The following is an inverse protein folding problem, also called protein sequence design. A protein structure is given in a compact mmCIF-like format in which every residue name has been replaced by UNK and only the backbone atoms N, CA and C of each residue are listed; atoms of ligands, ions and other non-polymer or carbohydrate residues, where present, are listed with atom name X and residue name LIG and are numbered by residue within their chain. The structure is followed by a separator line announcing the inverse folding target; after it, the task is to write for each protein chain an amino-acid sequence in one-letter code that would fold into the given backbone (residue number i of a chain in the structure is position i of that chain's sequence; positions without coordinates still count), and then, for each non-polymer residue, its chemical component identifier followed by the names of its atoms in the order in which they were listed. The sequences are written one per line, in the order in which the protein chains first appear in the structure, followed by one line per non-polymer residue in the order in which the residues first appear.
data_IF_854503219008
#
_entry.id   IF_854503219008
#
_cell.length_a   1.000
_cell.length_b   1.000
_cell.length_c   1.000
_cell.angle_alpha   90.00
_cell.angle_beta   90.00
_cell.angle_gamma   90.00
#
_symmetry.space_group_name_H-M   'P 1'
#
loop_
_entity.id
_entity.type
_entity.pdbx_description
1 polymer ?
#
# COMPACT_ATOMS: atom_id res chain seq x y z
N UNK A 1 5.97 19.46 -5.28
CA UNK A 1 6.31 17.59 -5.83
C UNK A 1 5.55 18.35 -7.76
N UNK A 2 4.43 18.12 -7.69
CA UNK A 2 4.19 18.73 -9.35
C UNK A 2 5.01 19.98 -10.04
N UNK A 3 5.50 21.01 -9.35
CA UNK A 3 6.24 21.57 -9.84
C UNK A 3 7.60 21.58 -9.87
N UNK A 4 7.94 20.52 -9.70
CA UNK A 4 9.79 20.16 -9.77
C UNK A 4 10.01 18.54 -9.94
N UNK A 5 8.78 17.98 -10.52
CA UNK A 5 8.97 16.14 -10.97
C UNK A 5 7.99 16.49 -12.26
N UNK A 6 8.24 15.85 -13.23
CA UNK A 6 7.61 15.18 -14.16
C UNK A 6 7.20 13.85 -14.01
N UNK A 7 5.82 13.33 -13.53
CA UNK A 7 4.76 12.48 -12.68
C UNK A 7 4.07 12.10 -14.10
N UNK A 8 4.38 10.24 -14.33
CA UNK A 8 3.45 9.65 -15.59
C UNK A 8 3.15 8.76 -14.53
N UNK A 9 1.34 8.50 -14.85
CA UNK A 9 0.51 7.53 -14.04
C UNK A 9 -0.18 6.54 -14.74
N UNK A 10 0.64 5.01 -15.13
CA UNK A 10 0.07 4.16 -15.48
C UNK A 10 -0.94 3.15 -14.77
N UNK A 11 -1.99 2.84 -15.19
CA UNK A 11 -3.13 2.27 -14.75
C UNK A 11 -3.47 1.46 -15.12
N UNK A 12 -3.94 0.04 -14.79
CA UNK A 12 -3.90 -1.80 -14.69
C UNK A 12 -5.19 -2.07 -13.43
N UNK A 13 -5.61 -2.95 -14.19
CA UNK A 13 -6.83 -3.70 -13.60
C UNK A 13 -6.15 -4.99 -12.77
N UNK A 14 -6.45 -5.60 -11.59
CA UNK A 14 -6.44 -7.25 -11.44
C UNK A 14 -7.04 -7.93 -10.64
N UNK A 15 -7.53 -8.92 -10.66
CA UNK A 15 -8.22 -9.75 -10.26
C UNK A 15 -8.03 -10.21 -9.06
N UNK A 16 -9.09 -9.57 -8.08
CA UNK A 16 -9.01 -9.41 -6.72
C UNK A 16 -9.58 -11.23 -6.28
N UNK A 17 -9.92 -12.34 -6.63
CA UNK A 17 -10.09 -13.06 -6.07
C UNK A 17 -9.30 -13.79 -5.33
N UNK A 18 -7.92 -13.89 -5.56
CA UNK A 18 -6.96 -14.32 -4.43
C UNK A 18 -6.97 -13.42 -3.05
N UNK A 19 -6.72 -12.29 -3.22
CA UNK A 19 -6.55 -11.70 -2.08
C UNK A 19 -7.86 -11.53 -1.05
N UNK A 20 -9.29 -11.71 -1.39
CA UNK A 20 -10.19 -11.96 -1.43
C UNK A 20 -10.16 -13.27 -0.56
N UNK A 21 -10.28 -14.25 -0.65
CA UNK A 21 -10.09 -15.65 -0.76
C UNK A 21 -8.97 -15.41 0.56
N UNK A 22 -7.70 -14.89 0.78
CA UNK A 22 -6.88 -14.93 1.88
C UNK A 22 -7.53 -13.86 2.93
N UNK A 23 -7.73 -12.87 2.50
CA UNK A 23 -8.92 -12.17 3.60
C UNK A 23 -9.65 -12.71 4.49
N UNK A 24 -10.75 -13.54 3.67
CA UNK A 24 -11.88 -14.47 3.94
C UNK A 24 -10.98 -15.71 5.22
N UNK A 25 -10.06 -15.95 4.61
CA UNK A 25 -9.41 -16.83 5.57
C UNK A 25 -8.57 -16.22 6.87
N UNK A 26 -8.14 -15.26 6.56
CA UNK A 26 -7.64 -14.78 7.61
C UNK A 26 -8.47 -14.19 8.76
N UNK A 27 -9.73 -13.81 8.28
CA UNK A 27 -10.61 -13.46 9.23
C UNK A 27 -11.70 -14.69 10.09
N UNK A 28 -11.24 -15.72 9.43
CA UNK A 28 -12.22 -16.77 10.11
C UNK A 28 -11.18 -17.89 10.82
N UNK A 29 -9.84 -17.20 11.23
CA UNK A 29 -8.74 -17.54 11.55
C UNK A 29 -9.08 -17.46 12.96
N UNK A 30 -8.52 -18.90 13.94
CA UNK A 30 -9.13 -18.49 15.40
C UNK A 30 -8.46 -17.40 15.99
N UNK A 31 -9.22 -16.63 17.16
CA UNK A 31 -9.03 -15.42 17.17
C UNK A 31 -7.74 -15.79 18.55
N UNK A 32 -7.08 -16.58 18.92
CA UNK A 32 -5.92 -16.70 19.79
C UNK A 32 -4.91 -16.30 18.97
N UNK A 33 -5.04 -16.42 17.78
CA UNK A 33 -3.60 -16.23 16.52
C UNK A 33 -4.12 -14.91 16.01
N UNK A 34 -4.76 -13.76 16.76
CA UNK A 34 -4.25 -12.68 15.96
C UNK A 34 -4.78 -12.16 14.85
N UNK A 35 -4.93 -12.93 13.95
CA UNK A 35 -4.82 -12.86 12.46
C UNK A 35 -6.39 -11.80 11.23
N UNK A 36 -7.62 -12.38 12.59
CA UNK A 36 -8.61 -11.99 11.90
C UNK A 36 -9.00 -10.47 11.60
N UNK A 37 -8.22 -9.58 12.26
CA UNK A 37 -7.93 -8.08 12.12
C UNK A 37 -6.92 -7.86 11.31
N UNK A 38 -6.66 -8.77 10.46
CA UNK A 38 -5.87 -8.00 8.87
C UNK A 38 -7.02 -7.80 8.23
N UNK A 39 -6.31 -6.44 7.68
CA UNK A 39 -7.16 -6.02 6.52
C UNK A 39 -6.62 -6.23 5.01
N UNK A 40 -7.75 -5.87 3.90
CA UNK A 40 -7.33 -6.11 2.73
C UNK A 40 -6.02 -5.25 2.41
N UNK A 41 -6.06 -3.69 3.32
CA UNK A 41 -5.00 -3.15 3.11
C UNK A 41 -3.57 -3.37 3.27
N UNK A 42 -3.75 -4.24 4.54
CA UNK A 42 -2.55 -4.62 4.97
C UNK A 42 -2.04 -5.80 4.38
N UNK A 43 -2.80 -6.62 3.44
CA UNK A 43 -2.57 -7.72 2.44
C UNK A 43 -1.71 -6.91 1.17
N UNK A 44 -2.03 -5.89 1.08
CA UNK A 44 -2.17 -5.08 -0.43
C UNK A 44 -0.56 -4.85 0.04
N UNK A 45 0.12 -4.18 0.90
CA UNK A 45 1.01 -3.19 1.53
C UNK A 45 1.96 -4.01 1.91
N UNK A 46 1.73 -5.32 2.40
CA UNK A 46 2.64 -6.40 2.81
C UNK A 46 3.56 -7.26 1.48
N UNK A 47 1.90 -7.43 0.49
CA UNK A 47 2.95 -7.98 -0.94
C UNK A 47 3.85 -6.95 -1.73
N UNK A 48 3.34 -5.64 -1.38
CA UNK A 48 4.39 -4.42 -1.75
C UNK A 48 5.89 -4.54 -1.41
N UNK A 49 5.55 -4.70 -0.38
CA UNK A 49 6.75 -4.62 0.64
C UNK A 49 7.81 -6.16 0.42
N UNK A 50 7.44 -6.69 -0.38
CA UNK A 50 8.16 -8.33 -1.21
C UNK A 50 8.42 -8.23 -2.39
N UNK A 51 7.72 -7.01 -3.05
CA UNK A 51 7.45 -6.94 -4.42
C UNK A 51 8.98 -5.80 -4.66
N UNK A 52 8.57 -5.46 -3.73
CA UNK A 52 9.91 -3.98 -4.03
C UNK A 52 11.20 -4.33 -3.98
N UNK A 53 11.37 -5.47 -3.63
CA UNK A 53 12.66 -6.58 -3.15
C UNK A 53 13.60 -7.01 -4.31
N UNK A 54 12.25 -6.91 -5.72
CA UNK A 54 12.51 -7.43 -6.91
C UNK A 54 13.02 -6.67 -7.68
N UNK A 55 12.04 -5.22 -7.42
CA UNK A 55 12.18 -4.11 -8.38
C UNK A 55 13.02 -2.76 -7.37
N UNK A 56 14.49 -3.06 -7.27
CA UNK A 56 15.09 -1.79 -6.64
C UNK A 56 14.57 -0.72 -7.11
N UNK A 57 14.48 -0.10 -8.30
CA UNK A 57 14.78 1.31 -9.27
C UNK A 57 12.86 1.55 -8.63
N UNK A 58 12.13 0.93 -7.65
CA UNK A 58 10.96 1.71 -7.15
C UNK A 58 11.65 1.80 -5.76
N UNK A 59 12.08 1.50 -5.22
CA UNK A 59 12.52 1.64 -3.66
C UNK A 59 13.59 2.34 -3.86
N UNK A 60 13.39 3.57 -3.62
CA UNK A 60 14.84 4.60 -4.62
C UNK A 60 14.26 5.92 -4.25
N UNK A 61 15.16 6.98 -3.74
CA UNK A 61 14.95 8.58 -3.78
C UNK A 61 15.62 8.67 -5.14
N UNK A 62 14.93 9.82 -5.83
CA UNK A 62 15.67 10.54 -6.83
C UNK A 62 15.81 12.33 -6.00
N UNK A 63 16.98 12.19 -5.71
CA UNK A 63 17.34 13.64 -5.59
C UNK A 63 18.41 14.65 -6.51
N UNK A 64 18.52 15.40 -7.04
CA UNK A 64 19.21 16.38 -7.73
C UNK A 64 20.04 15.64 -8.94
N UNK A 65 19.43 14.67 -9.89
CA UNK A 65 19.53 13.98 -10.48
C UNK A 65 19.83 12.56 -10.14
N UNK A 66 20.47 12.18 -9.12
CA UNK A 66 20.87 11.15 -8.28
C UNK A 66 19.81 9.78 -7.86
N UNK A 67 20.23 8.92 -8.50
CA UNK A 67 19.37 7.72 -7.65
C UNK A 67 19.85 6.77 -6.78
N UNK A 68 19.24 7.06 -5.71
CA UNK A 68 19.87 6.12 -4.80
C UNK A 68 18.52 5.03 -4.51
N UNK A 69 19.25 3.52 -4.63
CA UNK A 69 18.24 2.70 -4.26
C UNK A 69 18.63 2.17 -2.86
N UNK A 70 17.29 1.05 -2.26
CA UNK A 70 17.83 0.80 -0.83
C UNK A 70 17.32 -0.64 -0.92
N UNK A 71 17.85 -1.30 -0.08
CA UNK A 71 18.00 -2.63 0.08
C UNK A 71 16.90 -3.16 1.20
N UNK A 72 16.63 -2.43 1.89
CA UNK A 72 15.87 -2.08 3.09
C UNK A 72 14.49 -1.31 2.55
N UNK A 73 12.84 -1.94 2.81
CA UNK A 73 11.82 -1.61 2.31
C UNK A 73 11.30 -0.70 4.04
N UNK A 74 11.36 0.57 3.27
CA UNK A 74 10.21 1.66 4.50
C UNK A 74 9.23 2.31 3.98
N UNK A 75 8.03 1.45 4.02
CA UNK A 75 7.10 1.34 3.72
C UNK A 75 5.79 2.59 4.28
N UNK A 76 5.92 3.40 3.49
CA UNK A 76 4.70 4.45 3.88
C UNK A 76 3.34 3.83 3.38
N UNK A 77 2.63 4.40 4.40
CA UNK A 77 0.61 4.34 3.47
C UNK A 77 0.16 5.75 4.23
N UNK A 78 -0.87 5.89 3.39
CA UNK A 78 -1.35 7.23 3.73
C UNK A 78 -2.30 6.76 4.37
N UNK A 79 -2.68 8.20 5.35
CA UNK A 79 -3.35 7.72 6.66
C UNK A 79 -4.45 9.34 6.73
N UNK A 80 -5.73 8.91 6.65
CA UNK A 80 -6.60 10.24 6.81
C UNK A 80 -6.51 10.82 8.44
N UNK A 81 -6.76 11.23 8.42
CA UNK A 81 -6.88 12.03 9.95
C UNK A 81 -7.15 13.06 10.16
N UNK A 82 -7.76 13.70 11.76
CA UNK A 82 -8.81 14.60 11.65
C UNK A 82 -7.57 16.09 11.80
N UNK A 83 -6.74 15.86 11.81
CA UNK A 83 -5.04 17.02 11.58
C UNK A 83 -4.94 16.91 9.77
N UNK A 84 -5.41 16.11 9.16
CA UNK A 84 -4.45 16.12 7.61
C UNK A 84 -4.45 14.81 7.22
N UNK A 85 -3.69 14.37 6.08
CA UNK A 85 -3.02 13.40 5.55
C UNK A 85 -1.70 13.27 6.19
N UNK A 86 -1.46 12.23 6.86
CA UNK A 86 -0.25 11.95 7.15
C UNK A 86 0.13 10.71 6.49
N UNK A 87 1.33 10.00 6.29
CA UNK A 87 2.24 8.99 5.48
C UNK A 87 3.12 8.47 6.60
N UNK A 88 2.20 7.84 7.65
CA UNK A 88 3.49 6.72 8.66
C UNK A 88 3.98 5.71 7.55
N UNK A 89 5.37 5.51 8.41
CA UNK A 89 6.26 4.79 7.82
C UNK A 89 6.63 3.52 8.20
N UNK A 90 6.18 2.10 7.74
CA UNK A 90 6.95 1.22 8.75
C UNK A 90 8.01 0.87 8.28
N UNK A 91 9.01 0.59 8.97
CA UNK A 91 10.58 0.37 8.41
C UNK A 91 10.80 -1.37 8.71
N UNK A 92 11.27 -1.60 7.69
CA UNK A 92 12.34 -2.53 7.57
C UNK A 92 11.22 -3.23 6.93
N UNK A 93 9.69 -3.11 6.66
CA UNK A 93 8.43 -3.93 6.25
C UNK A 93 8.31 -4.91 5.64
N UNK A 94 9.62 -5.66 4.94
CA UNK A 94 10.43 -6.70 3.78
C UNK A 94 10.50 -7.73 4.95
N UNK A 95 10.64 -7.49 6.11
CA UNK A 95 11.34 -8.54 7.28
C UNK A 95 10.13 -8.88 8.72
N UNK A 96 9.02 -8.17 8.11
CA UNK A 96 8.02 -8.88 9.00
C UNK A 96 6.94 -9.54 8.67
N UNK A 97 6.69 -10.53 9.56
CA UNK A 97 5.52 -11.19 9.38
C UNK A 97 4.31 -10.75 8.79
N UNK A 98 3.26 -11.15 8.01
CA UNK A 98 2.27 -10.58 7.99
C UNK A 98 1.39 -10.17 9.19
N UNK A 99 1.29 -10.66 10.24
CA UNK A 99 0.81 -10.32 11.47
C UNK A 99 1.53 -8.98 12.05
N UNK A 100 2.99 -9.25 12.35
CA UNK A 100 3.58 -8.37 13.07
C UNK A 100 3.77 -7.22 11.98
N UNK A 101 3.54 -7.11 10.55
CA UNK A 101 3.13 -6.14 9.92
C UNK A 101 1.93 -5.56 10.23
N UNK A 102 0.71 -5.80 10.02
CA UNK A 102 -0.73 -5.40 10.05
C UNK A 102 -0.76 -4.88 11.54
N UNK A 103 -0.04 -5.51 12.58
CA UNK A 103 -0.03 -4.83 14.38
C UNK A 103 0.69 -3.50 14.16
N UNK A 104 2.00 -3.68 13.40
CA UNK A 104 2.68 -2.32 13.57
C UNK A 104 2.04 -1.10 12.49
N UNK A 105 1.16 -1.27 11.45
CA UNK A 105 0.39 -0.62 10.57
C UNK A 105 -0.48 0.12 11.81
N UNK A 106 -1.18 -0.88 12.47
CA UNK A 106 -2.22 -0.27 12.79
C UNK A 106 -1.56 0.64 14.15
N UNK A 107 -1.26 0.01 14.78
CA UNK A 107 -0.34 1.01 15.84
C UNK A 107 0.26 2.33 15.32
N UNK A 108 0.93 2.15 14.26
CA UNK A 108 1.25 3.99 13.50
C UNK A 108 -0.35 4.32 12.90
N UNK A 109 -0.87 3.92 12.32
CA UNK A 109 -2.29 4.37 12.01
C UNK A 109 -3.01 4.79 13.33
N UNK A 110 -3.33 4.49 14.47
CA UNK A 110 -3.81 4.64 15.44
C UNK A 110 -3.08 6.35 16.15
N UNK A 111 -1.62 6.20 16.52
CA UNK A 111 -0.96 6.70 17.30
C UNK A 111 -0.72 8.67 15.88
N UNK A 112 -0.99 8.19 14.38
CA UNK A 112 -1.25 9.20 13.79
C UNK A 112 -2.86 10.05 13.69
N UNK A 113 -3.91 9.24 14.00
CA UNK A 113 -5.07 9.84 14.16
C UNK A 113 -4.87 10.14 15.57
N UNK A 114 -4.48 10.11 16.73
CA UNK A 114 -4.43 10.35 18.00
C UNK A 114 -3.52 11.73 18.19
N UNK A 115 -3.10 12.09 17.27
CA UNK A 115 -1.75 12.65 17.03
C UNK A 115 -0.71 12.64 17.91
N UNK A 116 0.01 11.79 18.23
CA UNK A 116 0.56 10.58 19.16
C UNK A 116 2.48 10.52 18.68
N UNK A 117 1.89 10.29 17.14
CA UNK A 117 3.06 9.95 16.32
C UNK A 117 4.29 10.57 16.45
N UNK A 118 5.48 10.02 16.79
CA UNK A 118 6.45 10.61 16.69
C UNK A 118 7.33 10.76 15.12
N UNK A 119 8.09 11.84 15.17
CA UNK A 119 8.43 12.25 13.80
C UNK A 119 9.02 11.71 13.14
N UNK A 120 9.77 10.45 13.61
CA UNK A 120 10.92 9.48 12.94
C UNK A 120 9.77 8.36 12.28
N UNK A 121 8.50 8.56 12.26
CA UNK A 121 7.60 7.72 11.62
C UNK A 121 7.19 8.22 10.82
N UNK A 122 7.01 9.51 10.15
CA UNK A 122 6.58 10.56 8.97
C UNK A 122 7.46 10.56 8.11
N UNK A 123 9.12 10.08 8.52
CA UNK A 123 10.03 9.98 7.50
C UNK A 123 10.88 9.09 6.75
N UNK A 124 11.70 9.26 5.87
CA UNK A 124 12.68 8.38 5.65
C UNK A 124 11.52 7.18 5.18
N UNK A 125 10.66 7.55 3.86
CA UNK A 125 10.02 6.07 3.61
C UNK A 125 10.61 5.80 2.40
N UNK A 126 11.15 5.03 1.63
CA UNK A 126 11.26 4.29 0.13
C UNK A 126 10.11 4.21 -0.65
N UNK A 127 8.98 4.14 -0.20
CA UNK A 127 8.16 4.14 -1.25
C UNK A 127 7.01 4.21 -0.60
N UNK A 128 5.77 4.43 -0.80
CA UNK A 128 4.48 5.05 -0.39
C UNK A 128 3.38 4.10 -1.57
N UNK A 129 2.06 3.71 -0.54
CA UNK A 129 0.97 3.31 -0.86
C UNK A 129 -0.05 3.89 -0.08
N UNK A 130 -0.65 4.44 -1.45
CA UNK A 130 -2.26 5.21 -0.71
C UNK A 130 -3.64 4.85 -1.36
N UNK A 131 -3.87 4.18 -0.88
CA UNK A 131 -5.55 3.61 -0.94
C UNK A 131 -6.88 4.06 -0.77
N UNK A 132 -7.22 4.53 -1.50
CA UNK A 132 -8.85 5.19 -1.22
C UNK A 132 -10.21 4.27 -1.99
N UNK A 133 -9.25 2.92 -2.53
CA UNK A 133 -10.94 1.92 -3.01
C UNK A 133 -12.06 2.07 -1.48
N UNK A 134 -11.65 2.12 -0.57
CA UNK A 134 -13.19 2.39 0.62
C UNK A 134 -14.01 3.29 -0.07
N UNK A 135 -13.49 4.47 -0.63
CA UNK A 135 -14.31 5.13 -1.08
C UNK A 135 -15.12 5.44 -2.40
N UNK A 136 -14.79 3.88 -2.72
CA UNK A 136 -15.49 3.49 -4.08
C UNK A 136 -14.65 4.39 -5.07
N UNK A 137 -13.69 4.92 -5.04
CA UNK A 137 -12.49 5.02 -6.17
C UNK A 137 -12.16 4.30 -6.96
N UNK A 138 -12.30 4.13 -7.88
CA UNK A 138 -11.74 2.63 -8.88
C UNK A 138 -10.74 3.20 -9.61
N UNK A 139 -10.16 4.44 -9.98
CA UNK A 139 -8.59 5.52 -10.78
C UNK A 139 -8.29 6.19 -10.11
N UNK A 140 -7.38 7.07 -9.34
CA UNK A 140 -7.03 7.77 -9.57
C UNK A 140 -5.21 8.38 -9.40
N UNK A 141 -4.97 9.22 -9.68
CA UNK A 141 -3.76 9.93 -9.59
C UNK A 141 -3.05 10.04 -8.22
N UNK A 142 -2.33 9.35 -7.89
CA UNK A 142 -1.36 9.79 -6.59
C UNK A 142 -0.83 10.36 -7.13
N UNK A 143 -0.16 11.50 -5.64
CA UNK A 143 0.86 12.41 -6.40
C UNK A 143 2.26 12.04 -5.53
N UNK A 144 2.91 11.51 -6.16
CA UNK A 144 4.46 10.86 -5.51
C UNK A 144 5.17 11.99 -4.33
N UNK A 145 5.11 11.14 -3.41
CA UNK A 145 6.09 11.99 -2.03
C UNK A 145 7.56 11.66 -2.07
N UNK A 146 7.91 13.09 -2.63
CA UNK A 146 9.72 12.81 -3.09
C UNK A 146 9.96 12.82 -1.29
N UNK A 147 11.08 12.31 -1.65
CA UNK A 147 11.94 12.11 -3.00
C UNK A 147 11.71 10.59 -3.80
N UNK A 148 10.78 10.06 -3.21
CA UNK A 148 10.46 8.72 -3.80
C UNK A 148 10.65 8.86 -5.33
N UNK A 149 10.62 7.56 -6.13
CA UNK A 149 10.64 7.56 -7.22
C UNK A 149 9.33 7.11 -7.92
N UNK A 150 8.56 6.27 -6.57
CA UNK A 150 7.14 5.85 -7.30
C UNK A 150 6.25 5.66 -6.06
N UNK A 151 5.10 5.76 -6.16
CA UNK A 151 3.91 5.52 -5.26
C UNK A 151 2.62 4.84 -5.92
N UNK A 152 1.91 3.75 -5.33
CA UNK A 152 1.14 3.12 -5.77
C UNK A 152 -0.07 3.56 -5.22
N UNK A 153 -1.32 3.67 -6.07
CA UNK A 153 -2.45 3.64 -5.78
C UNK A 153 -3.15 2.66 -5.84
N UNK A 154 -4.03 2.39 -4.77
CA UNK A 154 -5.03 1.21 -5.00
C UNK A 154 -6.62 1.64 -4.82
N UNK A 155 -7.19 1.45 -6.17
CA UNK A 155 -8.47 2.13 -6.02
C UNK A 155 -9.82 0.94 -5.34
N UNK A 156 -10.40 0.98 -5.88
CA UNK A 156 -12.13 0.02 -5.36
C UNK A 156 -11.68 -0.96 -6.27
N UNK A 157 -12.07 -2.32 -5.28
CA UNK A 157 -12.38 -3.45 -5.82
C UNK A 157 -13.83 -3.80 -6.69
N UNK A 158 -14.78 -3.84 -7.67
CA UNK A 158 -15.99 -3.80 -8.16
C UNK A 158 -15.92 -4.99 -9.04
N UNK A 159 -17.21 -5.20 -8.92
CA UNK A 159 -17.51 -6.61 -9.83
C UNK A 159 -17.25 -5.91 -11.64
N UNK A 160 -16.72 -6.58 -12.51
CA UNK A 160 -16.56 -6.01 -14.17
C UNK A 160 -17.03 -7.31 -14.59
N UNK A 161 -17.36 -7.19 -15.99
CA UNK A 161 -17.52 -8.21 -16.88
C UNK A 161 -16.62 -8.39 -17.71
N UNK A 162 -16.13 -10.11 -17.74
CA UNK A 162 -14.62 -10.80 -17.94
C UNK A 162 -15.51 -11.47 -18.97
N UNK A 163 -14.74 -11.49 -20.14
CA UNK A 163 -14.51 -12.52 -21.27
C UNK A 163 -13.51 -13.75 -20.61
N UNK A 164 -14.37 -14.77 -20.41
CA UNK A 164 -13.98 -15.69 -19.81
C UNK A 164 -13.20 -16.93 -21.00
N UNK A 165 -12.45 -18.17 -20.45
CA UNK A 165 -11.41 -19.01 -21.16
C UNK A 165 -12.81 -19.78 -22.00
N UNK A 166 -13.05 -19.49 -23.68
CA UNK A 166 -14.37 -20.08 -24.41
C UNK A 166 -15.03 -18.85 -24.68
N UNK A 167 -14.79 -17.51 -24.38
CA UNK A 167 -15.46 -16.35 -24.83
C UNK A 167 -17.13 -15.78 -24.64
N UNK A 168 -17.27 -16.77 -23.55
CA UNK A 168 -18.57 -16.57 -22.53
C UNK A 168 -18.30 -15.13 -21.67
N UNK A 169 -19.24 -14.26 -21.98
CA UNK A 169 -19.16 -12.98 -20.66
C UNK A 169 -19.57 -13.64 -18.92
N UNK A 170 -18.28 -13.52 -18.51
CA UNK A 170 -18.56 -13.70 -16.68
C UNK A 170 -18.58 -12.44 -16.14
N UNK A 171 -18.83 -12.59 -14.61
CA UNK A 171 -18.09 -11.11 -14.23
C UNK A 171 -17.21 -11.87 -13.08
N UNK A 172 -15.77 -10.98 -12.75
CA UNK A 172 -14.93 -11.09 -11.91
C UNK A 172 -15.22 -9.89 -10.98
N UNK A 173 -14.14 -10.09 -9.74
CA UNK A 173 -14.01 -8.73 -8.68
C UNK A 173 -12.71 -8.56 -9.12
#
# INVERSE_FOLDING_TARGET
SLTSTAQLTLNTTANAAGILAMRKKVKNADEALGLNKITLNDLVCFAVSRTLLKYPVFNAHLEDGVLTQFEQVHLGFACDTPRGLFVPVIRSAQALGLKAFSDEAKRLASSAIDGTIAPDFLSGGTFTVSNIGSFGIETFTPVINLPQTAILGVGAITPRPVVAAGGSIGVEQ
#
